data_IF_189608921246
#
_entry.id   IF_189608921246
#
_cell.length_a   1.000
_cell.length_b   1.000
_cell.length_c   1.000
_cell.angle_alpha   90.00
_cell.angle_beta   90.00
_cell.angle_gamma   90.00
#
_symmetry.space_group_name_H-M   'P 1'
#
loop_
_entity.id
_entity.type
_entity.pdbx_description
1 polymer ?
#
# COMPACT_ATOMS: atom_id res chain seq x y z
N UNK A 1 -12.95 -8.21 -20.32
CA UNK A 1 -13.11 -6.39 -20.55
C UNK A 1 -12.65 -6.34 -19.34
N UNK A 2 -12.20 -4.88 -19.03
CA UNK A 2 -11.66 -4.34 -17.79
C UNK A 2 -13.10 -3.74 -16.98
N UNK A 3 -13.34 -3.95 -16.01
CA UNK A 3 -14.46 -2.88 -15.38
C UNK A 3 -13.58 -1.77 -14.34
N UNK A 4 -13.36 -0.66 -14.87
CA UNK A 4 -13.03 0.56 -13.96
C UNK A 4 -13.16 1.37 -12.70
N UNK A 5 -15.05 1.33 -12.57
CA UNK A 5 -15.33 1.29 -11.36
C UNK A 5 -15.04 0.34 -10.57
N UNK A 6 -15.08 -0.89 -10.84
CA UNK A 6 -14.90 -1.90 -9.42
C UNK A 6 -13.03 -2.06 -9.28
N UNK A 7 -12.36 -1.39 -10.73
CA UNK A 7 -10.93 -1.57 -10.27
C UNK A 7 -10.72 -0.19 -9.18
N UNK A 8 -11.34 0.64 -9.75
CA UNK A 8 -11.17 1.62 -8.68
C UNK A 8 -11.43 1.16 -6.77
N UNK A 9 -12.76 0.36 -6.90
CA UNK A 9 -13.66 0.35 -5.56
C UNK A 9 -12.61 -0.52 -4.73
N UNK A 10 -12.15 -1.73 -5.79
CA UNK A 10 -11.21 -3.12 -5.21
C UNK A 10 -10.03 -2.11 -4.63
N UNK A 11 -9.13 -1.02 -5.08
CA UNK A 11 -8.48 -0.72 -4.69
C UNK A 11 -8.67 0.26 -3.54
N UNK A 12 -9.90 1.30 -3.54
CA UNK A 12 -10.34 1.35 -1.79
C UNK A 12 -10.55 0.73 -0.74
N UNK A 13 -11.16 -0.83 -1.12
CA UNK A 13 -11.45 -1.36 -0.18
C UNK A 13 -10.02 -2.44 0.33
N UNK A 14 -9.14 -2.85 -0.65
CA UNK A 14 -8.21 -3.19 -0.17
C UNK A 14 -7.02 -1.98 0.58
N UNK A 15 -6.72 -0.92 0.18
CA UNK A 15 -6.20 0.13 0.85
C UNK A 15 -7.05 0.00 2.29
N UNK A 16 -8.33 0.20 2.58
CA UNK A 16 -8.77 0.33 3.74
C UNK A 16 -8.61 -0.74 4.88
N UNK A 17 -8.78 -1.67 4.26
CA UNK A 17 -8.20 -3.74 4.87
C UNK A 17 -6.85 -3.54 5.29
N UNK A 18 -6.04 -3.24 4.27
CA UNK A 18 -3.84 -3.18 4.30
C UNK A 18 -4.03 -1.96 5.37
N UNK A 19 -4.92 -0.71 5.40
CA UNK A 19 -4.69 0.29 6.55
C UNK A 19 -5.02 0.38 8.11
N UNK A 20 -6.04 -1.03 7.91
CA UNK A 20 -6.28 -1.46 9.00
C UNK A 20 -5.61 -2.58 9.81
N UNK A 21 -4.75 -3.17 9.01
CA UNK A 21 -4.06 -4.34 9.30
C UNK A 21 -2.39 -3.58 9.63
N UNK A 22 -2.10 -2.53 9.20
CA UNK A 22 -1.11 -1.49 9.31
C UNK A 22 -1.48 -1.08 10.49
N UNK A 23 -2.20 -0.09 11.43
CA UNK A 23 -2.65 0.46 12.18
C UNK A 23 -2.60 -0.83 13.39
N UNK A 24 -2.94 -2.25 13.05
CA UNK A 24 -2.48 -3.33 14.46
C UNK A 24 -1.12 -3.48 14.21
N UNK A 25 -0.58 -3.80 13.17
CA UNK A 25 0.82 -3.85 13.02
C UNK A 25 1.65 -2.72 14.05
N UNK A 26 1.36 -1.46 14.12
CA UNK A 26 1.62 -0.32 14.79
C UNK A 26 1.40 -0.16 16.19
N UNK A 27 0.08 -1.21 16.98
CA UNK A 27 0.42 -1.04 18.07
C UNK A 27 0.61 -2.36 18.45
N UNK A 28 1.15 -3.33 17.71
CA UNK A 28 1.98 -4.08 18.50
C UNK A 28 3.48 -4.16 18.27
N UNK A 29 3.79 -2.64 18.02
CA UNK A 29 4.92 -2.26 18.07
C UNK A 29 5.78 -2.31 16.81
N UNK A 30 5.62 -2.10 15.56
CA UNK A 30 6.15 -1.59 14.13
C UNK A 30 5.87 -0.22 14.02
N UNK A 31 6.89 0.19 13.36
CA UNK A 31 7.33 1.30 13.16
C UNK A 31 6.81 1.68 11.61
N UNK A 32 4.97 1.63 11.41
CA UNK A 32 4.28 1.41 10.34
C UNK A 32 3.83 2.92 10.60
N UNK A 33 3.74 4.01 9.86
CA UNK A 33 2.66 4.92 9.71
C UNK A 33 2.65 5.51 8.38
N UNK A 34 2.03 5.23 7.31
CA UNK A 34 2.51 5.65 5.99
C UNK A 34 1.39 6.92 5.75
N UNK A 35 0.22 7.44 6.11
CA UNK A 35 -0.53 8.23 5.83
C UNK A 35 0.38 9.09 7.08
N UNK A 36 0.36 8.91 8.29
CA UNK A 36 1.84 10.35 8.29
C UNK A 36 2.56 10.28 8.01
N UNK A 37 3.65 9.85 7.20
CA UNK A 37 5.19 9.57 6.10
C UNK A 37 4.16 10.65 4.86
N UNK A 38 3.23 9.95 4.16
CA UNK A 38 2.38 10.89 3.15
C UNK A 38 2.42 12.10 3.31
N UNK A 39 1.88 12.33 4.37
CA UNK A 39 0.92 13.92 4.80
C UNK A 39 2.71 14.47 5.29
N UNK A 40 3.47 13.99 5.67
CA UNK A 40 4.66 15.16 6.24
C UNK A 40 5.58 15.10 4.53
N UNK A 41 4.95 14.77 3.80
CA UNK A 41 5.62 15.47 2.36
C UNK A 41 5.26 16.58 1.86
N UNK A 42 3.74 17.24 2.31
CA UNK A 42 2.90 18.25 2.27
C UNK A 42 2.65 19.48 3.07
N UNK A 43 2.24 18.80 4.56
CA UNK A 43 1.61 19.69 5.80
C UNK A 43 2.85 19.56 6.70
N UNK A 44 3.23 20.96 7.19
CA UNK A 44 3.95 20.68 8.55
C UNK A 44 3.58 20.20 9.40
N UNK A 45 4.35 19.44 10.29
CA UNK A 45 4.33 18.70 11.51
C UNK A 45 3.37 19.60 12.82
N UNK A 46 3.43 21.10 12.42
CA UNK A 46 3.05 21.67 13.44
C UNK A 46 1.31 21.50 13.12
N UNK A 47 0.47 21.09 12.41
CA UNK A 47 -0.58 20.72 12.42
C UNK A 47 -0.73 19.18 12.27
N UNK A 48 -0.86 18.97 12.86
CA UNK A 48 -1.09 17.06 13.19
C UNK A 48 -2.49 16.42 12.25
N UNK A 49 -3.26 17.26 12.76
CA UNK A 49 -5.15 16.93 11.98
C UNK A 49 -4.65 16.80 10.22
N UNK A 50 -4.07 17.82 9.87
CA UNK A 50 -4.09 18.50 8.51
C UNK A 50 -2.96 16.95 7.81
N UNK A 51 -1.73 16.53 8.41
CA UNK A 51 -1.30 15.68 7.95
C UNK A 51 -2.01 14.31 8.16
N UNK A 52 -2.40 13.79 9.07
CA UNK A 52 -3.10 12.64 8.67
C UNK A 52 -4.14 13.00 7.52
N UNK A 53 -4.86 14.05 7.40
CA UNK A 53 -5.78 14.26 6.35
C UNK A 53 -5.69 14.08 5.17
N UNK A 54 -4.12 14.95 4.74
CA UNK A 54 -4.14 15.14 3.56
C UNK A 54 -3.20 13.38 3.33
N UNK A 55 -2.57 12.85 4.31
CA UNK A 55 -2.13 11.93 4.07
C UNK A 55 -2.41 10.30 3.64
N UNK A 56 -3.81 10.36 4.57
CA UNK A 56 -4.84 9.70 4.12
C UNK A 56 -5.45 9.57 2.53
N UNK A 57 -6.10 10.47 2.81
CA UNK A 57 -6.47 11.07 1.44
C UNK A 57 -5.43 10.68 0.20
N UNK A 58 -4.59 10.80 0.15
CA UNK A 58 -3.54 10.57 -0.61
C UNK A 58 -3.47 8.91 -0.80
N UNK A 59 -3.16 8.46 0.30
CA UNK A 59 -2.94 7.46 0.76
C UNK A 59 -3.97 6.63 0.08
N UNK A 60 -5.47 6.58 0.14
CA UNK A 60 -6.49 5.85 -0.76
C UNK A 60 -6.44 6.34 -2.19
N UNK A 61 -5.92 7.38 -2.58
CA UNK A 61 -5.82 7.80 -3.68
C UNK A 61 -4.71 6.84 -4.49
N UNK A 62 -4.14 6.85 -3.89
CA UNK A 62 -2.61 5.58 -4.39
C UNK A 62 -3.32 4.27 -4.46
N UNK A 63 -3.70 3.95 -3.19
CA UNK A 63 -4.94 2.40 -3.60
C UNK A 63 -5.38 2.35 -4.59
N UNK A 64 -6.52 3.39 -4.84
CA UNK A 64 -7.06 3.59 -6.02
C UNK A 64 -6.48 2.92 -7.70
N UNK A 65 -5.21 3.80 -7.41
CA UNK A 65 -4.57 4.19 -8.78
C UNK A 65 -4.45 2.56 -8.98
N UNK A 66 -3.45 2.11 -7.51
CA UNK A 66 -2.97 0.30 -8.15
C UNK A 66 -4.49 -0.58 -7.93
N UNK A 67 -5.09 -0.33 -7.83
CA UNK A 67 -6.23 -0.90 -7.96
C UNK A 67 -6.68 -1.25 -9.41
N UNK A 68 -6.72 0.26 -10.09
CA UNK A 68 -6.19 0.31 -11.79
C UNK A 68 -5.26 -0.63 -12.49
N UNK A 69 -3.84 -0.51 -11.78
CA UNK A 69 -2.64 -1.41 -12.58
C UNK A 69 -2.83 -2.94 -11.98
N UNK A 70 -3.49 -3.26 -11.16
CA UNK A 70 -3.70 -4.56 -10.86
C UNK A 70 -4.90 -5.32 -11.77
N UNK A 71 -5.79 -4.66 -12.01
CA UNK A 71 -6.81 -4.77 -13.28
C UNK A 71 -5.94 -4.71 -14.36
N UNK A 72 -4.99 -4.12 -14.99
CA UNK A 72 -4.76 -4.00 -16.06
C UNK A 72 -4.01 -5.74 -16.19
N UNK A 73 -3.00 -5.68 -14.87
CA UNK A 73 -2.23 -6.75 -15.20
C UNK A 73 -3.06 -8.19 -15.13
N UNK A 74 -4.18 -8.22 -14.70
CA UNK A 74 -4.85 -9.53 -14.16
C UNK A 74 -5.69 -9.39 -15.80
N UNK A 75 -6.03 -8.28 -16.70
CA UNK A 75 -6.45 -8.39 -18.22
C UNK A 75 -5.00 -8.98 -19.13
N UNK A 76 -4.03 -8.51 -18.59
CA UNK A 76 -2.79 -8.71 -19.51
C UNK A 76 -2.26 -10.58 -19.28
N UNK A 77 -2.70 -11.00 -18.36
CA UNK A 77 -2.08 -12.55 -17.66
C UNK A 77 -3.78 -13.29 -18.19
N UNK A 78 -4.43 -12.73 -18.74
CA UNK A 78 -5.58 -13.48 -18.63
C UNK A 78 -6.16 -13.76 -17.47
N UNK A 79 -6.56 -13.40 -16.30
CA UNK A 79 -7.11 -13.81 -15.51
C UNK A 79 -8.86 -13.56 -15.38
N UNK A 80 -9.13 -13.14 -16.18
CA UNK A 80 -10.57 -12.38 -16.28
C UNK A 80 -11.07 -12.08 -15.25
N UNK A 81 -12.23 -11.82 -14.87
CA UNK A 81 -13.08 -11.74 -13.33
C UNK A 81 -13.82 -12.85 -12.73
N UNK A 82 -13.14 -13.80 -12.66
CA UNK A 82 -13.23 -15.27 -11.76
C UNK A 82 -12.47 -14.46 -10.38
N UNK A 83 -13.35 -15.07 -9.30
CA UNK A 83 -12.73 -14.72 -8.07
C UNK A 83 -11.54 -15.78 -7.69
N UNK A 84 -11.33 -16.79 -8.33
CA UNK A 84 -10.34 -17.73 -7.61
C UNK A 84 -9.18 -16.88 -8.52
N UNK A 85 -9.41 -16.99 -9.84
CA UNK A 85 -8.09 -16.64 -10.37
C UNK A 85 -7.71 -15.11 -10.20
N UNK A 86 -8.57 -14.15 -10.02
CA UNK A 86 -8.24 -12.95 -9.60
C UNK A 86 -7.38 -12.61 -7.98
N UNK A 87 -8.17 -13.29 -7.26
CA UNK A 87 -7.76 -13.52 -5.99
C UNK A 87 -6.14 -14.38 -6.12
N UNK A 88 -6.18 -15.48 -6.44
CA UNK A 88 -4.75 -16.03 -6.55
C UNK A 88 -3.52 -15.06 -7.55
N UNK A 89 -4.05 -14.63 -8.15
CA UNK A 89 -3.11 -13.27 -9.30
C UNK A 89 -2.64 -11.95 -8.15
N UNK A 90 -3.62 -11.38 -7.58
CA UNK A 90 -3.56 -10.99 -6.71
C UNK A 90 -2.79 -11.13 -5.55
N UNK A 91 -2.96 -12.14 -4.63
CA UNK A 91 -1.75 -12.49 -3.87
C UNK A 91 -0.38 -12.22 -4.25
N UNK A 92 0.11 -13.20 -5.29
CA UNK A 92 1.27 -13.34 -6.20
C UNK A 92 1.84 -12.08 -6.85
N UNK A 93 0.56 -10.80 -7.28
CA UNK A 93 1.57 -9.57 -7.68
C UNK A 93 1.65 -8.54 -6.53
N UNK A 94 0.81 -8.73 -5.03
CA UNK A 94 1.11 -8.45 -3.65
C UNK A 94 2.63 -8.65 -3.33
N UNK A 95 2.88 -10.04 -3.75
CA UNK A 95 4.44 -10.04 -3.25
C UNK A 95 5.16 -9.40 -3.99
N UNK A 96 5.09 -9.32 -5.09
CA UNK A 96 6.06 -9.00 -5.65
C UNK A 96 5.71 -7.34 -5.33
N UNK A 97 5.02 -6.72 -5.32
CA UNK A 97 4.49 -5.35 -5.23
C UNK A 97 5.47 -4.99 -3.89
N UNK A 98 5.11 -5.56 -2.80
CA UNK A 98 5.88 -6.00 -1.10
C UNK A 98 7.19 -5.88 -1.52
N UNK A 99 7.70 -6.54 -2.00
CA UNK A 99 9.09 -6.89 -2.59
C UNK A 99 9.55 -5.62 -3.28
N UNK A 100 9.39 -5.27 -3.92
CA UNK A 100 9.91 -3.81 -4.90
C UNK A 100 9.78 -2.47 -4.24
N UNK A 101 8.71 -2.39 -3.51
CA UNK A 101 8.35 -1.56 -2.35
C UNK A 101 9.56 -1.25 -0.86
N UNK A 102 9.91 -2.53 -0.55
CA UNK A 102 10.03 -2.55 0.23
C UNK A 102 12.03 -2.40 -0.16
N UNK A 103 12.10 -2.55 -1.16
CA UNK A 103 13.27 -2.33 -2.13
C UNK A 103 13.63 -0.94 -2.27
N UNK A 104 12.45 -0.45 -2.66
CA UNK A 104 12.67 1.13 -3.26
C UNK A 104 12.37 2.11 -1.95
N UNK A 105 12.33 1.67 -0.60
CA UNK A 105 12.13 2.05 0.56
C UNK A 105 13.44 3.06 1.10
N UNK A 106 14.43 2.36 0.46
CA UNK A 106 16.27 2.30 0.83
C UNK A 106 16.23 4.22 0.16
N UNK A 107 15.86 4.65 -1.24
CA UNK A 107 15.57 5.70 -1.78
C UNK A 107 14.83 6.77 -1.11
N UNK A 108 13.35 6.17 -0.70
CA UNK A 108 12.42 7.63 -0.43
C UNK A 108 13.13 8.22 0.50
N UNK A 109 14.31 8.59 1.45
CA UNK A 109 14.86 9.64 1.76
C UNK A 109 15.24 10.82 0.70
N UNK A 110 15.82 10.42 -0.40
CA UNK A 110 16.11 11.08 -1.13
C UNK A 110 15.28 12.48 -1.74
N UNK A 111 14.04 12.10 -1.91
CA UNK A 111 12.83 12.75 -2.08
C UNK A 111 12.07 13.10 -1.33
N UNK A 112 11.60 12.76 0.33
CA UNK A 112 11.12 12.95 1.56
C UNK A 112 11.75 14.21 1.86
N UNK A 113 11.15 15.08 2.33
CA UNK A 113 11.57 16.48 2.43
C UNK A 113 11.87 16.48 4.05
N UNK A 114 11.28 15.60 4.69
CA UNK A 114 11.11 15.24 6.10
C UNK A 114 12.08 13.84 6.34
N UNK A 115 12.49 13.68 5.91
CA UNK A 115 12.86 11.75 5.98
C UNK A 115 14.31 12.13 5.70
N UNK A 116 15.37 11.54 7.00
CA UNK A 116 16.62 11.72 6.49
C UNK A 116 17.35 11.79 8.40
N UNK A 117 18.33 11.47 8.33
CA UNK A 117 19.13 11.40 9.88
C UNK A 117 19.14 12.53 10.32
N UNK A 118 18.92 12.40 11.61
CA UNK A 118 18.44 13.74 12.41
C UNK A 118 17.16 14.41 11.63
N UNK A 119 16.44 14.15 10.80
CA UNK A 119 15.16 14.57 10.39
C UNK A 119 14.15 14.24 11.51
N UNK A 120 12.61 14.46 11.18
CA UNK A 120 11.26 14.04 11.47
C UNK A 120 11.22 13.07 11.51
N UNK A 121 11.45 12.54 10.09
CA UNK A 121 11.40 10.75 10.08
C UNK A 121 12.56 10.03 9.92
N UNK A 122 12.96 9.25 10.49
CA UNK A 122 14.33 8.16 10.51
C UNK A 122 14.41 7.47 9.09
N UNK A 123 15.30 7.66 8.33
CA UNK A 123 15.48 6.71 7.27
C UNK A 123 15.11 5.32 7.29
N UNK A 124 14.04 4.78 6.63
CA UNK A 124 13.64 3.15 6.87
C UNK A 124 14.29 2.02 6.49
N UNK A 125 15.77 2.47 5.42
CA UNK A 125 16.30 1.93 4.78
C UNK A 125 15.93 0.84 3.77
N UNK A 126 16.54 0.14 3.38
CA UNK A 126 16.08 -1.44 2.69
C UNK A 126 15.62 -2.24 3.33
N UNK A 127 13.93 -2.13 2.67
CA UNK A 127 13.18 -3.16 3.53
C UNK A 127 12.60 -2.47 4.92
N UNK A 128 12.88 -1.72 5.16
CA UNK A 128 12.70 -1.05 6.47
C UNK A 128 13.24 -1.68 8.05
N UNK A 129 14.41 -1.86 7.17
CA UNK A 129 15.16 -2.84 8.20
C UNK A 129 15.71 -2.01 9.54
N UNK A 130 15.93 0.00 9.34
CA UNK A 130 15.83 0.55 10.19
C UNK A 130 15.01 0.36 11.29
N UNK A 131 13.85 0.32 10.73
CA UNK A 131 12.46 0.32 11.95
C UNK A 131 12.52 -0.58 12.68
N UNK A 132 13.41 -1.85 12.61
CA UNK A 132 13.26 -2.99 13.34
C UNK A 132 13.06 -4.96 12.11
N UNK A 133 13.59 -5.78 12.78
CA UNK A 133 13.87 -7.37 12.55
C UNK A 133 12.31 -7.38 11.60
N UNK A 134 11.70 -6.87 11.91
CA UNK A 134 10.10 -7.55 11.37
C UNK A 134 9.46 -6.75 10.16
N UNK A 135 9.93 -5.62 10.01
CA UNK A 135 9.79 -4.59 8.83
C UNK A 135 9.51 -5.00 7.62
N UNK A 136 10.73 -6.17 7.14
CA UNK A 136 10.66 -6.17 5.64
C UNK A 136 9.77 -7.20 5.32
N UNK A 137 8.90 -8.19 6.64
CA UNK A 137 8.00 -9.38 6.39
C UNK A 137 6.68 -8.52 6.46
N UNK A 138 6.59 -7.65 7.53
CA UNK A 138 5.36 -6.65 7.32
C UNK A 138 5.00 -5.89 6.46
N UNK A 139 6.29 -5.50 5.79
CA UNK A 139 5.53 -4.89 3.96
C UNK A 139 5.37 -5.89 2.88
N UNK A 140 5.86 -7.14 3.18
CA UNK A 140 5.17 -8.24 2.38
C UNK A 140 4.00 -8.36 2.64
N UNK A 141 3.27 -8.77 3.65
CA UNK A 141 2.17 -9.14 4.30
C UNK A 141 1.02 -8.51 3.83
N UNK A 142 1.35 -7.06 4.28
CA UNK A 142 0.29 -6.05 3.78
C UNK A 142 0.46 -5.68 2.02
N UNK A 143 1.15 -6.00 1.55
CA UNK A 143 0.82 -6.07 0.41
C UNK A 143 0.02 -7.36 -0.48
N UNK A 144 0.60 -8.70 0.12
CA UNK A 144 -0.70 -9.33 0.15
C UNK A 144 -1.59 -9.31 0.55
N UNK A 145 -2.16 -9.18 1.91
CA UNK A 145 -3.79 -8.64 2.04
C UNK A 145 -4.34 -7.34 0.99
N UNK A 146 -3.69 -6.68 0.40
CA UNK A 146 -3.89 -5.79 -0.89
C UNK A 146 -4.21 -6.66 -1.19
N UNK A 147 -3.21 -6.96 -2.13
CA UNK A 147 -3.80 -8.19 -3.33
C UNK A 147 -4.47 -8.85 -3.69
N UNK A 148 -4.40 -10.22 -2.34
CA UNK A 148 -5.97 -11.07 -2.47
C UNK A 148 -7.05 -10.05 -1.56
N UNK A 149 -7.22 -9.21 -0.85
CA UNK A 149 -8.45 -8.31 -1.18
C UNK A 149 -8.75 -7.60 -2.31
N UNK A 150 -8.06 -6.78 -3.35
CA UNK A 150 -8.34 -6.52 -4.31
C UNK A 150 -8.60 -7.41 -5.30
N UNK A 151 -7.86 -8.65 -5.12
CA UNK A 151 -8.30 -9.52 -6.42
C UNK A 151 -10.05 -10.65 -6.16
N UNK A 152 -10.67 -10.41 -4.94
CA UNK A 152 -11.48 -11.09 -4.31
C UNK A 152 -12.76 -10.08 -4.88
N UNK A 153 -12.31 -8.56 -4.38
CA UNK A 153 -13.56 -7.35 -4.97
C UNK A 153 -13.51 -7.08 -6.45
N UNK A 154 -12.27 -7.16 -7.03
CA UNK A 154 -12.59 -6.85 -8.61
C UNK A 154 -13.02 -8.31 -9.26
N UNK A 155 -13.17 -9.63 -8.61
CA UNK A 155 -13.63 -10.87 -9.31
C UNK A 155 -14.88 -11.10 -8.90
N UNK A 156 -15.39 -10.21 -7.49
CA UNK A 156 -16.80 -10.34 -7.71
C UNK A 156 -17.88 -10.22 -8.29
N UNK A 157 -17.38 -9.37 -9.49
CA UNK A 157 -18.00 -8.59 -10.68
C UNK A 157 -19.29 -9.77 -11.13
N UNK A 158 -20.64 -10.04 -10.94
CA UNK A 158 -21.42 -10.99 -11.29
C UNK A 158 -21.95 -10.16 -13.07
N UNK A 159 -21.43 -10.81 -13.72
CA UNK A 159 -21.36 -10.07 -15.40
C UNK A 159 -22.19 -11.35 -16.02
#
# INVERSE_FOLDING_TARGET
MIVWSQAILAGFVATALMTIAMYAGKIMGLSMDMPRAIGLMFVDETHPTAVYGVGMVLHFAIGCLFGVVYALIFHLIGAGTAIGATAGAGIVIGIIHGLGLGAALGVIPAVHPRMGVGELIEPPGFFGRNYGMSMPLGIVVLHVIFGGVLGVVYGSVVV
#
